data_IF_534035496611
#
_entry.id   IF_534035496611
#
_cell.length_a   1.000
_cell.length_b   1.000
_cell.length_c   1.000
_cell.angle_alpha   90.00
_cell.angle_beta   90.00
_cell.angle_gamma   90.00
#
_symmetry.space_group_name_H-M   'P 1'
#
loop_
_entity.id
_entity.type
_entity.pdbx_description
1 polymer ?
#
# COMPACT_ATOMS: atom_id res chain seq x y z
N UNK A 1 -21.49 19.31 9.65
CA UNK A 1 -20.83 18.35 9.15
C UNK A 1 -21.20 17.41 10.25
N UNK A 2 -19.99 17.54 11.61
CA UNK A 2 -20.27 16.68 12.12
C UNK A 2 -21.57 16.31 13.06
N UNK A 3 -22.44 17.51 13.30
CA UNK A 3 -23.93 17.44 13.81
C UNK A 3 -24.81 16.27 12.40
N UNK A 4 -24.30 16.51 11.69
CA UNK A 4 -25.47 15.59 10.80
C UNK A 4 -25.31 14.68 10.42
N UNK A 5 -23.86 14.02 10.81
CA UNK A 5 -23.55 12.41 10.77
C UNK A 5 -24.15 11.94 11.99
N UNK A 6 -23.55 12.61 13.54
CA UNK A 6 -23.81 12.10 14.70
C UNK A 6 -25.51 11.94 14.79
N UNK A 7 -26.56 12.40 14.26
CA UNK A 7 -28.40 12.76 14.42
C UNK A 7 -28.44 11.06 13.27
N UNK A 8 -27.81 11.27 12.30
CA UNK A 8 -28.20 10.15 11.21
C UNK A 8 -27.16 8.50 11.93
N UNK A 9 -26.13 8.68 12.49
CA UNK A 9 -26.00 7.47 12.98
C UNK A 9 -26.16 7.23 14.44
N UNK A 10 -26.78 8.22 14.93
CA UNK A 10 -27.05 8.10 16.93
C UNK A 10 -26.13 8.09 17.51
N UNK A 11 -25.21 8.68 17.48
CA UNK A 11 -23.93 8.72 17.49
C UNK A 11 -24.12 10.71 18.32
N UNK A 12 -23.30 10.82 19.80
CA UNK A 12 -22.73 12.28 19.64
C UNK A 12 -21.54 12.98 18.99
N UNK A 13 -21.73 14.52 18.52
CA UNK A 13 -21.16 14.84 17.82
C UNK A 13 -19.61 14.81 17.92
N UNK A 14 -19.66 14.78 19.21
CA UNK A 14 -17.88 14.73 19.80
C UNK A 14 -17.48 12.97 19.27
N UNK A 15 -18.40 11.72 19.79
CA UNK A 15 -17.92 10.82 18.97
C UNK A 15 -17.52 10.53 17.84
N UNK A 16 -18.71 11.20 16.92
CA UNK A 16 -18.32 11.51 15.60
C UNK A 16 -16.81 12.22 15.01
N UNK A 17 -16.29 12.81 15.84
CA UNK A 17 -15.07 13.85 15.75
C UNK A 17 -14.14 12.46 15.98
N UNK A 18 -14.50 11.93 16.59
CA UNK A 18 -13.15 11.11 17.63
C UNK A 18 -12.74 10.26 16.69
N UNK A 19 -14.23 9.73 15.73
CA UNK A 19 -13.94 8.27 14.97
C UNK A 19 -12.78 9.40 13.62
N UNK A 20 -13.57 10.04 13.14
CA UNK A 20 -13.00 10.70 11.95
C UNK A 20 -11.21 11.13 12.48
N UNK A 21 -11.35 11.73 13.11
CA UNK A 21 -9.92 11.86 13.98
C UNK A 21 -9.33 10.51 14.16
N UNK A 22 -9.16 9.78 14.24
CA UNK A 22 -8.92 8.23 14.51
C UNK A 22 -8.55 7.76 13.34
N UNK A 23 -9.19 7.79 12.52
CA UNK A 23 -9.48 7.22 10.86
C UNK A 23 -8.43 8.01 9.98
N UNK A 24 -8.00 9.44 10.18
CA UNK A 24 -7.06 10.59 10.07
C UNK A 24 -6.07 10.05 10.21
N UNK A 25 -5.43 9.86 11.73
CA UNK A 25 -4.35 8.90 12.25
C UNK A 25 -3.65 7.91 11.57
N UNK A 26 -4.88 6.41 11.62
CA UNK A 26 -4.83 5.63 10.98
C UNK A 26 -4.00 5.65 9.33
N UNK A 27 -4.54 6.84 8.62
CA UNK A 27 -4.66 7.19 7.44
C UNK A 27 -2.71 7.64 7.19
N UNK A 28 -2.52 8.31 7.80
CA UNK A 28 -1.41 9.09 8.24
C UNK A 28 -0.23 7.75 8.67
N UNK A 29 -0.37 6.93 9.51
CA UNK A 29 0.68 6.19 10.14
C UNK A 29 0.69 4.71 8.78
N UNK A 30 -0.43 4.37 8.08
CA UNK A 30 0.01 3.55 6.65
C UNK A 30 0.67 4.74 5.70
N UNK A 31 0.68 5.57 5.53
CA UNK A 31 1.15 6.57 4.90
C UNK A 31 2.83 6.90 4.83
N UNK A 32 2.78 6.73 5.98
CA UNK A 32 4.86 6.96 6.54
C UNK A 32 5.02 5.44 6.52
N UNK A 33 4.21 4.17 6.72
CA UNK A 33 4.86 3.36 6.48
C UNK A 33 5.19 3.09 5.21
N UNK A 34 4.34 3.71 3.83
CA UNK A 34 4.98 3.39 2.44
C UNK A 34 5.71 4.12 1.99
N UNK A 35 6.29 5.31 2.62
CA UNK A 35 7.35 6.40 2.08
C UNK A 35 8.53 5.19 2.54
N UNK A 36 8.50 4.65 4.08
CA UNK A 36 9.51 4.25 4.81
C UNK A 36 10.13 2.76 4.30
N UNK A 37 9.03 2.22 3.42
CA UNK A 37 8.70 0.96 2.75
C UNK A 37 9.69 0.80 1.30
N UNK A 38 8.95 1.70 0.79
CA UNK A 38 9.95 2.59 -0.52
C UNK A 38 10.95 2.53 -0.47
N UNK A 39 11.43 3.83 0.56
CA UNK A 39 13.00 3.89 0.45
C UNK A 39 14.00 2.74 1.05
N UNK A 40 13.29 1.48 1.59
CA UNK A 40 14.04 0.46 2.45
C UNK A 40 14.21 -0.41 0.78
N UNK A 41 13.49 -0.35 0.00
CA UNK A 41 12.97 -1.39 -1.18
C UNK A 41 14.06 -0.46 -2.16
N UNK A 42 14.00 0.28 -2.18
CA UNK A 42 15.18 1.58 -3.14
C UNK A 42 16.22 0.88 -2.80
N UNK A 43 16.65 1.47 -1.49
CA UNK A 43 18.20 1.23 -0.94
C UNK A 43 18.90 -0.17 -1.65
N UNK A 44 18.05 -1.72 -1.67
CA UNK A 44 18.47 -2.22 -1.93
C UNK A 44 18.73 -2.83 -3.27
N UNK A 45 17.71 -2.09 -4.23
CA UNK A 45 17.63 -2.44 -5.70
C UNK A 45 18.60 -1.64 -5.89
N UNK A 46 18.88 0.07 -5.41
CA UNK A 46 20.49 0.28 -5.99
C UNK A 46 21.60 -0.18 -5.44
N UNK A 47 21.56 -0.84 -4.43
CA UNK A 47 22.91 -2.05 -4.42
C UNK A 47 23.12 -3.11 -5.58
N UNK A 48 22.09 -3.29 -6.15
CA UNK A 48 22.31 -4.06 -7.30
C UNK A 48 23.09 -3.86 -8.20
N UNK A 49 24.03 -4.73 -8.60
CA UNK A 49 24.53 -4.85 -10.13
C UNK A 49 23.17 -4.62 -11.52
N UNK A 50 23.96 -3.96 -11.95
CA UNK A 50 23.17 -3.76 -13.77
C UNK A 50 22.76 -4.72 -14.24
N UNK A 51 21.88 -5.43 -14.55
CA UNK A 51 21.14 -6.78 -15.34
C UNK A 51 22.07 -6.50 -16.92
N UNK A 52 22.83 -8.11 -16.90
CA UNK A 52 23.52 -8.21 -18.39
C UNK A 52 22.64 -7.94 -19.09
N UNK A 53 22.81 -7.31 -20.20
CA UNK A 53 22.71 -7.02 -21.71
C UNK A 53 21.87 -7.95 -22.35
N UNK A 54 20.16 -8.16 -22.48
CA UNK A 54 20.01 -9.27 -23.25
C UNK A 54 19.27 -10.34 -22.11
N UNK A 55 20.07 -10.45 -21.32
CA UNK A 55 19.51 -11.18 -20.08
C UNK A 55 18.09 -11.34 -19.79
N UNK A 56 17.05 -12.30 -20.17
CA UNK A 56 15.96 -11.76 -19.47
C UNK A 56 15.49 -13.05 -18.77
N UNK A 57 14.56 -13.18 -17.79
CA UNK A 57 14.14 -14.04 -17.07
C UNK A 57 12.95 -14.67 -17.83
N UNK A 58 13.43 -16.00 -18.20
CA UNK A 58 12.65 -17.29 -19.07
C UNK A 58 12.37 -18.04 -18.02
N UNK A 59 10.88 -17.95 -17.93
CA UNK A 59 10.33 -19.04 -17.11
C UNK A 59 9.38 -19.65 -17.76
N UNK A 60 9.65 -20.78 -19.34
CA UNK A 60 9.09 -21.83 -19.91
C UNK A 60 9.10 -22.63 -19.03
N UNK A 61 9.79 -23.07 -18.38
CA UNK A 61 9.57 -23.86 -17.26
C UNK A 61 8.95 -23.88 -16.04
N UNK A 62 8.11 -22.98 -15.84
CA UNK A 62 6.73 -22.58 -15.29
C UNK A 62 5.66 -22.28 -15.92
N UNK A 63 5.84 -22.20 -16.91
CA UNK A 63 4.36 -21.53 -17.79
C UNK A 63 4.44 -21.97 -19.50
N UNK A 64 3.47 -22.68 -19.50
CA UNK A 64 3.32 -22.82 -21.02
C UNK A 64 3.27 -21.77 -21.98
N UNK A 65 2.78 -22.15 -23.32
CA UNK A 65 3.35 -21.28 -24.59
C UNK A 65 1.82 -20.03 -24.52
N UNK A 66 1.29 -20.04 -23.22
CA UNK A 66 -0.23 -19.30 -23.36
C UNK A 66 -0.04 -18.85 -21.83
N UNK A 67 0.99 -19.14 -21.14
CA UNK A 67 1.02 -18.43 -19.98
C UNK A 67 0.62 -19.00 -18.67
N UNK A 68 0.04 -19.84 -19.29
CA UNK A 68 -0.52 -21.06 -17.84
C UNK A 68 0.64 -21.77 -17.12
N UNK A 69 0.31 -22.14 -15.72
CA UNK A 69 1.23 -22.56 -15.19
C UNK A 69 1.09 -24.48 -15.51
N UNK A 70 2.29 -24.92 -15.68
CA UNK A 70 2.33 -25.67 -16.23
C UNK A 70 2.02 -27.09 -15.02
#
# INVERSE_FOLDING_TARGET
MAKRLARQTGTTVTAAVEVALEEKLARLERSMDVEAKFQRIKRFVDALPAPPPGLTSDHSDLYDDRGLPI
#
